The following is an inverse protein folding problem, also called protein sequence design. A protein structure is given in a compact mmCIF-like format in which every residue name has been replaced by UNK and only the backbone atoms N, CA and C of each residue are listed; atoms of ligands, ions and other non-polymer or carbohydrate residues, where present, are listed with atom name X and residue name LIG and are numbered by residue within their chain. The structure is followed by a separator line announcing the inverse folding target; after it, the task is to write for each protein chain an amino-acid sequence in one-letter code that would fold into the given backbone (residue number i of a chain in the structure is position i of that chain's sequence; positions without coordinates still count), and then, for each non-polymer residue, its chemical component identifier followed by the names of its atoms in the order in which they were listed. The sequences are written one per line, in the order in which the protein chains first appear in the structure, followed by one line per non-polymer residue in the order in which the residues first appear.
data_IF_727916243776
#
_entry.id   IF_727916243776
#
_cell.length_a   1.000
_cell.length_b   1.000
_cell.length_c   1.000
_cell.angle_alpha   90.00
_cell.angle_beta   90.00
_cell.angle_gamma   90.00
#
_symmetry.space_group_name_H-M   'P 1'
#
loop_
_entity.id
_entity.type
_entity.pdbx_description
1 polymer ?
#
# COMPACT_ATOMS: atom_id res chain seq x y z
N UNK A 1 1.70 21.66 8.02
CA UNK A 1 0.36 21.15 7.82
C UNK A 1 0.05 20.28 8.50
N UNK A 2 1.01 19.79 8.75
CA UNK A 2 0.43 18.19 10.07
C UNK A 2 0.28 18.55 11.30
N UNK A 3 0.64 19.41 12.28
CA UNK A 3 -0.18 20.19 13.70
C UNK A 3 -1.56 20.18 13.36
N UNK A 4 -1.89 20.96 12.80
CA UNK A 4 -3.31 21.27 12.93
C UNK A 4 -4.50 19.82 12.33
N UNK A 5 -3.95 18.71 11.80
CA UNK A 5 -4.91 18.27 11.59
C UNK A 5 -4.79 17.35 13.34
N UNK A 6 -3.69 17.15 14.04
CA UNK A 6 -3.22 16.25 15.47
C UNK A 6 -3.96 17.30 16.05
N UNK A 7 -4.03 18.32 16.01
CA UNK A 7 -4.98 19.36 16.98
C UNK A 7 -6.70 18.95 16.64
N UNK A 8 -6.55 19.26 15.38
CA UNK A 8 -8.37 19.26 14.97
C UNK A 8 -8.87 17.42 15.84
N UNK A 9 -7.62 16.57 15.04
CA UNK A 9 -8.36 15.49 15.87
C UNK A 9 -8.69 15.10 17.55
N UNK A 10 -7.91 15.80 18.09
CA UNK A 10 -7.43 15.89 19.92
C UNK A 10 -8.72 16.27 20.09
N UNK A 11 -8.98 17.89 19.49
CA UNK A 11 -9.70 18.74 20.22
C UNK A 11 -11.07 18.16 19.76
N UNK A 12 -11.50 17.45 18.30
CA UNK A 12 -12.83 16.77 18.38
C UNK A 12 -12.81 15.34 19.44
N UNK A 13 -12.04 14.41 19.68
CA UNK A 13 -11.71 13.53 20.65
C UNK A 13 -12.17 13.85 21.73
N UNK A 14 -12.02 15.18 21.97
CA UNK A 14 -12.12 15.59 23.29
C UNK A 14 -13.71 16.22 24.04
N UNK A 15 -13.83 17.36 22.37
CA UNK A 15 -15.13 17.26 22.09
C UNK A 15 -16.74 16.30 22.63
N UNK A 16 -16.41 14.92 21.68
CA UNK A 16 -17.06 14.25 21.53
C UNK A 16 -16.97 13.07 22.42
N UNK A 17 -16.21 13.52 23.22
CA UNK A 17 -15.56 11.90 24.87
C UNK A 17 -15.18 10.51 24.04
N UNK A 18 -14.78 11.06 22.71
CA UNK A 18 -13.96 9.27 22.40
C UNK A 18 -12.81 9.47 22.47
N UNK A 19 -11.73 8.70 22.94
CA UNK A 19 -10.44 8.56 23.06
C UNK A 19 -9.91 8.06 21.79
N UNK A 20 -8.66 9.31 22.13
CA UNK A 20 -8.17 9.18 20.90
C UNK A 20 -7.05 8.41 20.02
N UNK A 21 -6.86 7.39 21.20
CA UNK A 21 -6.52 5.89 20.67
C UNK A 21 -6.90 4.76 19.67
N UNK A 22 -8.40 5.28 19.80
CA UNK A 22 -9.76 4.25 18.95
C UNK A 22 -9.01 4.76 17.58
N UNK A 23 -8.27 5.53 17.15
CA UNK A 23 -7.80 5.79 15.88
C UNK A 23 -6.58 4.58 15.11
N UNK A 24 -6.30 4.18 15.77
CA UNK A 24 -5.17 3.02 16.01
C UNK A 24 -6.00 2.38 15.87
N UNK A 25 -7.06 1.70 16.43
CA UNK A 25 -8.25 0.23 16.11
C UNK A 25 -8.92 0.47 15.27
N UNK A 26 -8.72 1.57 13.88
CA UNK A 26 -9.82 1.22 12.65
C UNK A 26 -9.72 0.24 12.05
N UNK A 27 -8.70 0.01 11.73
CA UNK A 27 -8.10 -1.29 11.47
C UNK A 27 -7.32 -2.53 11.75
N UNK A 28 -7.83 -2.79 13.63
CA UNK A 28 -7.24 -3.09 14.32
C UNK A 28 -7.22 -4.99 13.92
N UNK A 29 -8.55 -5.13 13.22
CA UNK A 29 -9.12 -6.52 13.11
C UNK A 29 -8.11 -7.27 12.08
N UNK A 30 -7.23 -6.42 11.72
CA UNK A 30 -6.04 -7.13 10.57
C UNK A 30 -4.84 -6.60 10.80
N UNK A 31 -4.46 -6.72 11.92
CA UNK A 31 -3.43 -6.66 12.73
C UNK A 31 -2.68 -8.13 13.18
N UNK A 32 -1.85 -8.90 12.40
CA UNK A 32 -1.44 -10.21 12.76
C UNK A 32 -0.49 -10.19 13.93
N UNK A 33 -1.05 -10.87 14.86
CA UNK A 33 -0.93 -10.89 16.50
C UNK A 33 0.11 -11.93 16.73
N UNK A 34 0.21 -12.97 15.83
CA UNK A 34 1.65 -14.13 16.07
C UNK A 34 2.57 -13.19 15.30
N UNK A 35 2.79 -12.74 14.04
CA UNK A 35 3.87 -11.58 13.57
C UNK A 35 4.22 -9.95 14.78
N UNK A 36 3.01 -9.64 15.10
CA UNK A 36 3.67 -8.84 16.07
C UNK A 36 3.24 -7.21 15.25
N UNK A 37 2.81 -7.68 13.71
CA UNK A 37 2.76 -6.53 12.67
C UNK A 37 1.70 -6.73 12.02
N UNK A 38 1.14 -5.81 10.94
CA UNK A 38 0.38 -5.47 9.89
C UNK A 38 1.45 -6.54 8.89
N UNK A 39 1.04 -7.63 8.62
CA UNK A 39 1.86 -8.30 7.66
C UNK A 39 1.23 -8.21 6.05
N UNK A 40 2.34 -7.66 4.79
CA UNK A 40 2.09 -7.23 4.05
C UNK A 40 1.62 -8.23 3.02
N UNK A 41 2.46 -9.46 2.84
CA UNK A 41 1.73 -10.86 2.79
C UNK A 41 0.15 -11.21 3.07
N UNK A 42 -0.02 -10.99 4.71
CA UNK A 42 -1.29 -11.52 4.60
C UNK A 42 -2.55 -10.21 4.56
N UNK A 43 -2.31 -9.19 4.09
CA UNK A 43 -3.24 -8.53 3.92
C UNK A 43 -3.45 -8.24 2.39
N UNK A 44 -2.34 -8.53 1.43
CA UNK A 44 -1.80 -9.06 -0.38
C UNK A 44 -3.08 -10.09 -0.33
N UNK A 45 -3.01 -11.12 0.79
CA UNK A 45 -3.83 -12.72 0.51
C UNK A 45 -5.48 -12.43 0.81
N UNK A 46 -5.85 -11.00 0.94
CA UNK A 46 -7.12 -10.82 0.92
C UNK A 46 -7.80 -9.85 -0.10
N UNK A 47 -7.13 -9.40 -0.89
CA UNK A 47 -7.21 -8.71 -1.94
C UNK A 47 -7.84 -9.80 -3.47
N UNK A 48 -8.87 -9.34 -4.02
CA UNK A 48 -8.97 -10.41 -5.23
C UNK A 48 -7.68 -10.24 -6.24
N UNK A 49 -7.57 -11.79 -5.95
CA UNK A 49 -6.27 -12.23 -7.10
C UNK A 49 -5.88 -11.42 -8.68
N UNK A 50 -7.01 -10.95 -9.30
CA UNK A 50 -6.85 -10.28 -10.20
C UNK A 50 -6.41 -8.56 -9.87
N UNK A 51 -6.28 -8.51 -8.70
CA UNK A 51 -5.72 -7.23 -8.28
C UNK A 51 -4.48 -6.97 -7.65
N UNK A 52 -4.02 -8.08 -7.71
CA UNK A 52 -2.72 -8.30 -7.02
C UNK A 52 -1.56 -8.73 -7.91
N UNK A 53 -0.02 -8.15 -7.74
CA UNK A 53 0.91 -8.55 -7.75
C UNK A 53 1.44 -9.94 -7.33
N UNK A 54 1.68 -10.58 -8.49
CA UNK A 54 2.54 -12.10 -8.11
C UNK A 54 4.09 -11.80 -7.20
N UNK A 55 3.45 -12.27 -6.01
CA UNK A 55 4.22 -12.26 -4.68
C UNK A 55 4.33 -13.61 -3.67
N UNK A 56 5.72 -13.78 -3.22
CA UNK A 56 5.16 -14.70 -2.35
C UNK A 56 7.46 -14.67 -1.13
N UNK A 57 7.05 -15.05 -0.16
CA UNK A 57 8.30 -15.10 0.61
C UNK A 57 9.63 -15.67 -0.16
N UNK A 58 10.58 -15.01 0.16
CA UNK A 58 11.85 -15.26 -0.29
C UNK A 58 12.65 -16.25 0.18
N UNK A 59 12.57 -17.31 -0.60
CA UNK A 59 13.02 -18.56 0.26
C UNK A 59 14.89 -18.48 0.38
N UNK A 60 15.43 -18.07 1.23
CA UNK A 60 16.85 -17.37 1.10
C UNK A 60 17.84 -18.64 0.99
N UNK A 61 17.38 -19.87 1.45
CA UNK A 61 18.14 -21.03 1.10
C UNK A 61 18.20 -21.49 -0.10
N UNK A 62 17.17 -21.28 -0.97
CA UNK A 62 17.00 -22.06 -2.44
C UNK A 62 16.47 -20.84 -3.43
N UNK A 63 17.66 -20.13 -3.44
CA UNK A 63 17.28 -18.73 -4.61
C UNK A 63 17.77 -20.11 -5.76
N UNK A 64 18.48 -20.79 -5.86
CA UNK A 64 18.71 -21.49 -7.28
C UNK A 64 17.31 -21.59 -7.82
N UNK A 65 16.92 -22.95 -7.01
CA UNK A 65 15.49 -23.54 -7.64
C UNK A 65 14.40 -22.87 -7.37
N UNK A 66 14.56 -21.50 -6.66
CA UNK A 66 13.46 -20.79 -6.57
C UNK A 66 13.59 -18.73 -7.40
N UNK A 67 13.87 -19.36 -8.57
CA UNK A 67 14.13 -18.02 -9.55
C UNK A 67 13.02 -17.47 -10.04
N UNK A 68 13.10 -16.14 -10.27
CA UNK A 68 11.55 -15.92 -10.89
C UNK A 68 11.59 -15.61 -12.36
N UNK A 69 10.41 -16.49 -13.01
CA UNK A 69 10.32 -16.43 -14.15
C UNK A 69 10.44 -14.98 -15.04
N UNK A 70 9.70 -14.05 -14.29
CA UNK A 70 10.81 -12.78 -15.51
C UNK A 70 11.18 -11.92 -14.22
N UNK A 71 12.14 -10.54 -15.29
CA UNK A 71 12.64 -9.63 -13.98
C UNK A 71 11.98 -8.04 -14.63
N UNK A 72 12.28 -7.04 -14.09
CA UNK A 72 12.86 -7.05 -13.09
C UNK A 72 11.66 -7.11 -11.70
N UNK A 73 12.10 -8.06 -10.55
CA UNK A 73 11.27 -8.40 -9.60
C UNK A 73 11.85 -6.92 -8.26
N UNK A 74 10.63 -6.72 -7.18
CA UNK A 74 11.03 -6.20 -6.41
C UNK A 74 11.47 -7.08 -5.04
N UNK A 75 12.57 -6.45 -4.16
CA UNK A 75 12.77 -7.50 -2.80
C UNK A 75 12.00 -6.51 -1.98
N UNK A 76 11.17 -7.05 -1.03
CA UNK A 76 11.12 -6.03 0.14
C UNK A 76 10.87 -6.50 1.50
N UNK A 77 11.28 -5.81 2.39
CA UNK A 77 11.25 -6.78 3.50
C UNK A 77 9.75 -6.89 3.91
N UNK A 78 9.08 -7.87 4.66
CA UNK A 78 7.95 -8.21 5.17
C UNK A 78 7.59 -6.77 6.30
N UNK A 79 8.31 -6.55 6.86
CA UNK A 79 7.73 -5.15 7.33
C UNK A 79 8.51 -4.30 7.44
N UNK A 80 7.86 -2.65 6.85
CA UNK A 80 8.95 -1.46 6.88
C UNK A 80 8.13 -0.54 6.68
N UNK A 81 8.89 0.59 6.81
CA UNK A 81 8.35 1.95 6.49
C UNK A 81 9.23 2.65 5.43
N UNK A 82 8.12 3.97 4.51
CA UNK A 82 9.15 4.67 3.79
C UNK A 82 9.93 3.69 2.69
N UNK A 83 9.53 3.12 2.09
CA UNK A 83 10.61 1.98 1.56
C UNK A 83 12.12 1.71 1.26
N UNK A 84 12.17 1.60 3.03
CA UNK A 84 13.43 1.32 3.69
C UNK A 84 13.66 -0.43 3.02
N UNK A 85 14.40 -0.80 2.69
CA UNK A 85 15.10 -2.18 2.69
C UNK A 85 14.25 -2.62 1.51
N UNK A 86 13.44 -1.67 0.98
CA UNK A 86 13.13 -1.97 -0.74
C UNK A 86 13.99 -2.03 -1.88
N UNK A 87 14.31 -3.41 -2.59
CA UNK A 87 15.16 -3.33 -3.66
C UNK A 87 14.93 -3.53 -5.40
N UNK A 88 15.09 -3.15 -6.32
CA UNK A 88 14.46 -4.00 -7.01
C UNK A 88 15.86 -4.49 -8.07
N UNK A 89 15.52 -5.39 -8.69
CA UNK A 89 16.43 -6.45 -8.88
C UNK A 89 16.37 -6.70 -10.35
N UNK A 90 17.25 -6.35 -11.48
CA UNK A 90 16.73 -6.16 -12.75
C UNK A 90 17.41 -7.61 -13.86
N UNK A 91 17.83 -8.55 -12.94
CA UNK A 91 18.42 -9.88 -13.97
C UNK A 91 18.26 -10.87 -12.65
N UNK A 92 18.51 -12.27 -13.12
CA UNK A 92 19.04 -13.86 -12.28
C UNK A 92 20.31 -12.66 -11.20
N UNK A 93 21.42 -12.65 -11.76
CA UNK A 93 22.69 -12.43 -11.32
C UNK A 93 22.67 -11.46 -10.20
N UNK A 94 22.04 -11.06 -10.19
CA UNK A 94 21.31 -9.55 -8.70
C UNK A 94 20.81 -10.36 -8.11
N UNK A 95 19.83 -10.84 -8.13
CA UNK A 95 18.91 -11.63 -7.72
C UNK A 95 19.79 -12.79 -6.79
N UNK A 96 20.44 -13.95 -7.31
CA UNK A 96 21.49 -14.78 -6.75
C UNK A 96 22.72 -14.15 -6.01
N UNK A 97 22.71 -13.04 -5.74
CA UNK A 97 23.89 -12.05 -5.24
C UNK A 97 23.20 -11.44 -4.44
N UNK A 98 22.08 -11.18 -3.99
CA UNK A 98 21.04 -10.53 -3.12
C UNK A 98 21.41 -11.41 -1.55
N UNK A 99 21.94 -10.64 -0.68
CA UNK A 99 22.59 -11.79 0.91
C UNK A 99 21.89 -10.59 1.76
N UNK A 100 20.33 -10.58 2.26
CA UNK A 100 20.32 -9.94 3.50
C UNK A 100 20.30 -10.19 5.03
N UNK A 101 21.49 -10.93 4.72
CA UNK A 101 22.23 -12.08 6.00
C UNK A 101 22.48 -11.29 7.52
N UNK A 102 22.10 -9.69 7.57
CA UNK A 102 21.85 -9.09 8.43
C UNK A 102 20.20 -9.04 9.37
N UNK A 103 19.67 -9.78 8.31
CA UNK A 103 18.01 -9.29 8.36
C UNK A 103 17.18 -10.40 8.91
N UNK A 104 16.40 -9.51 10.32
CA UNK A 104 15.57 -10.51 11.14
C UNK A 104 14.46 -10.56 10.67
N UNK A 105 13.96 -9.78 9.54
CA UNK A 105 13.20 -9.69 8.60
C UNK A 105 12.78 -10.50 7.84
N UNK A 106 11.78 -10.97 7.52
CA UNK A 106 11.80 -11.92 6.57
C UNK A 106 11.70 -11.01 5.29
N UNK A 107 11.79 -11.36 4.13
CA UNK A 107 11.81 -10.88 2.76
C UNK A 107 10.50 -11.19 1.73
N UNK A 108 9.99 -10.87 0.88
CA UNK A 108 8.77 -10.83 0.17
C UNK A 108 9.73 -10.73 -1.02
N UNK A 109 9.44 -11.42 -2.57
CA UNK A 109 9.66 -11.03 -4.18
C UNK A 109 8.40 -11.01 -4.13
N UNK A 110 8.24 -9.27 -4.75
CA UNK A 110 7.01 -9.18 -5.66
C UNK A 110 7.66 -8.98 -6.87
N UNK A 111 6.54 -9.17 -8.42
CA UNK A 111 7.37 -9.11 -9.39
C UNK A 111 6.84 -7.25 -10.05
N UNK A 112 7.45 -6.74 -10.56
CA UNK A 112 6.92 -5.58 -11.15
C UNK A 112 5.61 -5.59 -11.88
N UNK A 113 5.02 -4.32 -11.67
CA UNK A 113 3.45 -3.88 -12.25
C UNK A 113 3.89 -4.32 -13.94
N UNK A 114 3.08 -4.42 -14.40
CA UNK A 114 3.19 -4.22 -16.32
C UNK A 114 1.98 -2.95 -16.87
N UNK A 115 1.66 -2.60 -15.49
CA UNK A 115 0.65 -1.35 -16.21
C UNK A 115 1.75 -0.43 -16.13
N UNK A 116 1.20 1.10 -16.89
CA UNK A 116 1.99 1.75 -17.53
C UNK A 116 1.76 3.32 -16.50
N UNK A 117 0.51 2.90 -15.60
CA UNK A 117 0.50 4.11 -14.92
C UNK A 117 -0.07 3.66 -13.17
N UNK A 118 0.53 4.30 -11.90
CA UNK A 118 0.07 4.01 -10.70
C UNK A 118 -0.86 4.85 -10.49
N UNK A 119 -2.14 4.38 -9.90
CA UNK A 119 -3.03 4.88 -9.12
C UNK A 119 -3.02 4.66 -7.74
N UNK A 120 -3.70 5.85 -6.40
CA UNK A 120 -3.56 5.78 -5.49
C UNK A 120 -4.97 5.74 -5.27
N UNK A 121 -5.87 4.73 -4.48
CA UNK A 121 -7.35 5.62 -4.19
C UNK A 121 -7.38 5.30 -2.68
N UNK A 122 -7.73 6.83 -1.96
CA UNK A 122 -8.20 6.50 -0.76
C UNK A 122 -9.53 6.97 -0.57
N UNK A 123 -9.57 5.89 0.08
CA UNK A 123 -11.15 5.37 0.43
C UNK A 123 -11.74 5.56 2.02
N UNK A 124 -12.91 6.35 2.94
CA UNK A 124 -13.24 6.05 4.25
C UNK A 124 -14.70 5.10 3.96
N UNK A 125 -14.93 4.20 4.50
CA UNK A 125 -16.18 3.49 4.30
C UNK A 125 -17.43 4.44 5.31
N UNK A 126 -18.45 4.52 4.90
CA UNK A 126 -19.77 5.04 5.79
C UNK A 126 -19.77 3.93 6.86
N UNK A 127 -19.85 4.82 8.27
CA UNK A 127 -20.70 4.10 9.13
C UNK A 127 -21.35 3.40 9.72
N UNK A 128 -22.38 3.74 8.94
CA UNK A 128 -23.70 3.53 8.93
C UNK A 128 -23.94 2.21 7.36
N UNK A 129 -23.65 2.41 6.89
CA UNK A 129 -23.83 1.77 5.68
C UNK A 129 -22.32 1.42 4.87
N UNK A 130 -21.78 0.25 5.65
CA UNK A 130 -20.12 -0.04 4.97
C UNK A 130 -20.61 -0.69 3.29
N UNK A 131 -21.32 -0.45 2.39
CA UNK A 131 -21.38 -0.51 1.17
C UNK A 131 -21.28 0.53 0.44
N UNK A 132 -21.00 2.24 0.98
CA UNK A 132 -21.38 3.02 0.69
C UNK A 132 -19.53 3.53 1.18
N UNK A 133 -19.39 4.97 0.53
CA UNK A 133 -18.14 5.86 0.97
C UNK A 133 -18.14 6.75 1.32
N UNK A 134 -17.85 7.35 2.22
CA UNK A 134 -17.74 8.71 2.89
C UNK A 134 -17.10 9.51 2.58
N UNK A 135 -15.91 8.84 2.13
CA UNK A 135 -14.83 9.98 1.36
C UNK A 135 -14.15 9.19 0.23
N UNK A 136 -13.77 9.63 -1.26
CA UNK A 136 -13.25 9.44 -2.07
C UNK A 136 -12.35 9.83 -2.79
N UNK A 137 -10.67 9.78 -2.65
CA UNK A 137 -9.91 10.45 -3.16
C UNK A 137 -9.01 9.61 -4.13
N UNK A 138 -8.57 10.60 -5.14
CA UNK A 138 -7.81 9.69 -6.39
C UNK A 138 -6.75 10.13 -6.49
N UNK A 139 -5.57 10.18 -5.80
CA UNK A 139 -4.15 11.06 -5.44
C UNK A 139 -3.53 10.56 -6.90
N UNK A 140 -3.13 11.16 -7.93
CA UNK A 140 -1.70 10.47 -8.64
C UNK A 140 -0.52 11.38 -8.05
N UNK A 141 0.59 10.90 -8.79
CA UNK A 141 1.71 10.99 -8.51
C UNK A 141 2.49 11.36 -9.82
N UNK A 142 2.98 12.61 -9.83
CA UNK A 142 3.35 13.20 -10.71
C UNK A 142 4.55 13.46 -10.94
N UNK A 143 5.66 13.64 -11.90
CA UNK A 143 7.11 13.86 -11.62
C UNK A 143 7.16 15.21 -12.34
N UNK A 144 8.02 16.10 -11.60
CA UNK A 144 8.05 17.11 -11.37
C UNK A 144 9.21 17.44 -13.02
N UNK A 145 9.79 16.15 -13.01
CA UNK A 145 10.70 16.09 -14.47
C UNK A 145 10.62 14.62 -15.11
N UNK A 146 11.35 14.77 -15.82
CA UNK A 146 10.87 13.52 -17.26
C UNK A 146 11.67 11.93 -16.64
N UNK A 147 11.99 11.71 -14.83
CA UNK A 147 13.32 10.58 -14.84
C UNK A 147 11.75 10.16 -13.78
N UNK A 148 11.70 8.62 -14.53
CA UNK A 148 10.87 7.49 -13.50
C UNK A 148 11.15 7.82 -11.85
N UNK A 149 9.87 7.86 -11.67
CA UNK A 149 9.93 8.56 -10.15
C UNK A 149 9.26 7.16 -8.99
N UNK A 150 10.09 6.70 -8.20
CA UNK A 150 9.41 5.98 -7.09
C UNK A 150 8.44 6.84 -6.40
N UNK A 151 7.42 6.44 -5.87
CA UNK A 151 6.29 7.15 -5.18
C UNK A 151 7.16 6.79 -3.85
N UNK A 152 8.09 7.87 -3.14
CA UNK A 152 8.19 8.08 -1.83
C UNK A 152 8.33 9.22 -1.37
N UNK A 153 7.93 9.20 -0.08
CA UNK A 153 7.75 10.50 0.51
C UNK A 153 9.52 11.42 0.60
N UNK A 154 10.35 10.60 0.48
CA UNK A 154 11.72 11.81 0.01
C UNK A 154 11.76 11.59 -1.49
N UNK A 155 11.16 11.23 -1.71
CA UNK A 155 10.95 11.83 -3.55
C UNK A 155 10.32 13.19 -3.76
N UNK A 156 11.53 14.38 -3.77
CA UNK A 156 11.51 15.50 -3.65
C UNK A 156 11.09 15.87 -4.86
N UNK A 157 11.19 15.27 -6.19
CA UNK A 157 11.15 15.28 -8.24
C UNK A 157 9.59 14.62 -8.12
N UNK A 158 8.71 14.26 -7.26
CA UNK A 158 7.09 14.11 -7.18
C UNK A 158 6.32 15.17 -6.70
N UNK A 159 5.19 15.22 -7.48
CA UNK A 159 3.80 16.26 -6.76
C UNK A 159 2.90 15.12 -6.48
N UNK A 160 2.20 15.45 -5.70
CA UNK A 160 0.65 14.52 -5.38
C UNK A 160 -0.26 15.50 -5.98
N UNK A 161 -1.17 15.11 -6.75
CA UNK A 161 -2.54 15.79 -7.85
C UNK A 161 -3.38 15.03 -7.73
N UNK A 162 -4.73 15.73 -6.72
CA UNK A 162 -6.01 14.85 -6.93
C UNK A 162 -6.62 14.63 -8.23
N UNK A 163 -6.84 13.61 -9.22
CA UNK A 163 -7.73 13.70 -10.34
C UNK A 163 -8.90 12.93 -9.88
N UNK A 164 -9.89 13.56 -8.32
CA UNK A 164 -11.14 12.95 -8.29
C UNK A 164 -11.98 13.81 -9.30
N UNK A 165 -12.05 15.07 -9.00
CA UNK A 165 -12.74 16.19 -10.13
C UNK A 165 -12.58 15.39 -11.39
N UNK A 166 -11.65 14.73 -11.79
CA UNK A 166 -11.44 14.86 -13.34
C UNK A 166 -12.56 13.19 -14.26
N UNK A 167 -12.90 12.44 -13.15
CA UNK A 167 -13.75 11.46 -13.06
C UNK A 167 -15.26 12.44 -12.88
N UNK A 168 -16.02 11.44 -13.93
CA UNK A 168 -17.29 11.40 -13.55
C UNK A 168 -18.85 10.61 -12.51
N UNK A 169 -19.61 11.22 -12.51
CA UNK A 169 -20.85 9.94 -11.39
C UNK A 169 -20.41 8.51 -11.80
N UNK A 170 -20.50 8.40 -12.78
CA UNK A 170 -20.82 6.84 -13.56
C UNK A 170 -19.34 5.96 -13.45
N UNK A 171 -18.28 6.37 -13.42
CA UNK A 171 -16.72 6.11 -13.16
C UNK A 171 -16.61 6.23 -11.54
N UNK A 172 -17.31 7.04 -11.09
CA UNK A 172 -17.26 6.80 -9.37
C UNK A 172 -17.94 5.98 -9.40
N UNK A 173 -19.42 5.58 -9.68
CA UNK A 173 -19.94 4.73 -8.99
C UNK A 173 -19.49 3.56 -9.31
N UNK A 174 -18.82 3.05 -10.40
CA UNK A 174 -17.94 2.10 -11.00
C UNK A 174 -17.19 1.60 -10.04
N UNK A 175 -16.11 2.83 -9.70
CA UNK A 175 -15.04 2.36 -8.78
C UNK A 175 -15.57 2.31 -7.31
N UNK A 176 -16.72 2.68 -6.85
CA UNK A 176 -17.40 2.14 -5.54
C UNK A 176 -17.81 0.95 -5.42
N UNK A 177 -18.29 0.48 -6.86
CA UNK A 177 -18.49 -1.03 -6.93
C UNK A 177 -17.59 -1.97 -6.89
N UNK A 178 -16.30 -1.86 -7.62
CA UNK A 178 -14.79 -2.48 -7.16
C UNK A 178 -14.32 -2.57 -6.02
N UNK A 179 -14.48 -1.19 -5.12
CA UNK A 179 -13.53 -0.89 -3.72
C UNK A 179 -14.57 -2.05 -2.99
N UNK A 180 -15.85 -2.58 -3.36
CA UNK A 180 -16.67 -3.48 -2.58
C UNK A 180 -16.08 -4.59 -2.17
N UNK A 181 -15.19 -5.51 -3.17
CA UNK A 181 -14.38 -6.66 -3.71
C UNK A 181 -13.37 -7.03 -2.83
N UNK A 182 -13.03 -5.52 -1.78
CA UNK A 182 -11.84 -5.11 -1.10
C UNK A 182 -12.72 -5.66 0.64
N UNK A 183 -11.87 -6.55 1.08
CA UNK A 183 -12.10 -6.68 2.80
C UNK A 183 -12.95 -5.37 3.38
N UNK A 184 -13.05 -4.98 4.40
CA UNK A 184 -14.52 -4.01 4.52
C UNK A 184 -13.39 -3.34 5.55
N UNK A 185 -11.83 -2.49 5.34
CA UNK A 185 -11.33 -1.90 5.90
C UNK A 185 -11.79 -0.40 6.05
N UNK A 186 -11.66 -0.35 6.60
CA UNK A 186 -12.59 1.08 7.29
C UNK A 186 -11.97 1.94 6.74
N UNK A 187 -10.88 2.61 6.48
CA UNK A 187 -9.65 3.62 6.16
C UNK A 187 -8.70 2.83 5.20
N UNK A 188 -8.82 3.11 3.65
CA UNK A 188 -7.89 2.13 3.31
C UNK A 188 -7.13 3.47 1.96
N UNK A 189 -5.72 3.56 2.12
CA UNK A 189 -5.31 3.84 0.54
C UNK A 189 -4.75 2.29 -0.36
N UNK A 190 -5.19 2.45 -1.72
CA UNK A 190 -5.10 0.95 -2.34
C UNK A 190 -4.20 1.39 -3.45
N UNK A 191 -3.21 1.18 -3.84
CA UNK A 191 -2.41 1.60 -4.81
C UNK A 191 -2.63 0.76 -6.17
N UNK A 192 -2.62 1.03 -7.13
CA UNK A 192 -3.36 -0.10 -8.40
C UNK A 192 -2.32 0.58 -9.43
#
# INVERSE_FOLDING_TARGET
MTFRLIFYYIFWSIRLGIPPWYYFQINAEWYNKNKGFYSKIDMDARIPKKWRLEQNYLDKNNLKNNLPKAFPVFLKPEWGQNSNGIIKIDNQQDFLNFNPESEKIPYIVQYAAHEKQEYEIFYIRDSDNKACLSTLNIPITKPLRRALSSNSIYNKNTMYQDITPDFCDKELDILQTYLQELPPFRIARVGT
#
